data_IF_721823166950
#
_entry.id   IF_721823166950
#
_cell.length_a   1.000
_cell.length_b   1.000
_cell.length_c   1.000
_cell.angle_alpha   90.00
_cell.angle_beta   90.00
_cell.angle_gamma   90.00
#
_symmetry.space_group_name_H-M   'P 1'
#
loop_
_entity.id
_entity.type
_entity.pdbx_description
1 polymer ?
#
# COMPACT_ATOMS: atom_id res chain seq x y z
N UNK A 1 18.04 12.80 8.78
CA UNK A 1 17.90 11.54 9.08
C UNK A 1 16.52 10.86 8.89
N UNK A 2 15.87 11.86 9.84
CA UNK A 2 14.02 10.99 10.00
C UNK A 2 13.13 10.96 9.10
N UNK A 3 13.20 11.17 7.48
CA UNK A 3 12.79 10.60 6.56
C UNK A 3 13.30 9.49 5.87
N UNK A 4 14.64 9.47 6.22
CA UNK A 4 15.23 8.16 6.12
C UNK A 4 14.62 7.09 6.70
N UNK A 5 14.39 7.35 7.97
CA UNK A 5 13.79 6.13 8.95
C UNK A 5 12.41 5.98 8.73
N UNK A 6 11.92 7.12 8.07
CA UNK A 6 10.25 6.91 7.65
C UNK A 6 10.30 5.79 6.17
N UNK A 7 11.63 6.17 5.60
CA UNK A 7 11.40 4.99 4.14
C UNK A 7 11.67 3.86 4.69
N UNK A 8 12.45 3.47 5.81
CA UNK A 8 13.41 2.41 5.58
C UNK A 8 12.80 1.26 6.60
N UNK A 9 11.85 1.46 7.53
CA UNK A 9 11.33 0.67 8.65
C UNK A 9 9.81 0.79 8.63
N UNK A 10 9.31 2.48 8.06
CA UNK A 10 7.89 2.35 8.42
C UNK A 10 7.30 2.40 7.36
N UNK A 11 7.92 2.38 6.12
CA UNK A 11 6.80 2.21 5.34
C UNK A 11 6.66 1.10 4.74
N UNK A 12 7.81 0.03 4.39
CA UNK A 12 7.84 -1.09 4.49
C UNK A 12 7.17 -2.01 5.16
N UNK A 13 7.14 -1.83 6.70
CA UNK A 13 6.10 -2.30 7.26
C UNK A 13 4.77 -2.09 7.59
N UNK A 14 4.21 -0.70 6.95
CA UNK A 14 2.47 -0.78 6.32
C UNK A 14 2.53 -1.02 5.45
N UNK A 15 3.56 -1.28 4.17
CA UNK A 15 3.35 -1.88 2.99
C UNK A 15 3.40 -3.23 3.30
N UNK A 16 3.67 -4.12 3.41
CA UNK A 16 3.87 -5.64 3.61
C UNK A 16 2.56 -6.43 3.87
N UNK A 17 1.19 -5.53 4.86
CA UNK A 17 0.29 -6.24 4.70
C UNK A 17 -0.60 -6.00 3.16
N UNK A 18 -0.61 -4.72 2.26
CA UNK A 18 -0.75 -4.42 1.15
C UNK A 18 -1.23 -5.21 0.51
N UNK A 19 0.51 -6.01 0.70
CA UNK A 19 0.76 -6.73 -1.11
C UNK A 19 -0.32 -7.86 -1.31
N UNK A 20 -0.68 -8.13 -0.42
CA UNK A 20 -1.72 -9.26 -0.74
C UNK A 20 -3.61 -9.28 -0.33
N UNK A 21 -3.41 -8.05 -0.02
CA UNK A 21 -5.11 -7.52 0.19
C UNK A 21 -5.64 -6.17 -0.73
N UNK A 22 -6.97 -6.70 -1.23
CA UNK A 22 -7.46 -5.91 -1.60
C UNK A 22 -8.04 -4.48 -0.94
N UNK A 23 -7.48 -3.12 -1.41
CA UNK A 23 -7.62 -2.00 -0.81
C UNK A 23 -8.50 -1.34 -1.45
N UNK A 24 -10.19 -0.86 -0.48
CA UNK A 24 -11.02 -0.44 -0.88
C UNK A 24 -10.65 1.66 -0.95
N UNK A 25 -10.99 2.33 -1.98
CA UNK A 25 -10.48 3.36 -2.02
C UNK A 25 -10.76 4.31 -0.70
N UNK A 26 -11.45 4.08 0.10
CA UNK A 26 -11.83 5.00 1.52
C UNK A 26 -9.95 4.52 2.08
N UNK A 27 -9.73 2.96 1.83
CA UNK A 27 -8.70 2.69 3.38
C UNK A 27 -7.67 2.98 2.32
N UNK A 28 -7.44 3.39 1.06
CA UNK A 28 -6.03 4.14 0.07
C UNK A 28 -5.99 5.44 1.08
N UNK A 29 -7.66 6.41 1.18
CA UNK A 29 -7.19 7.83 1.72
C UNK A 29 -7.14 7.60 3.15
N UNK A 30 -7.63 6.74 3.54
CA UNK A 30 -7.16 7.09 5.15
C UNK A 30 -5.04 6.75 5.36
N UNK A 31 -5.04 5.79 4.39
CA UNK A 31 -3.12 5.41 4.75
C UNK A 31 -3.01 6.33 4.32
N UNK A 32 -2.99 7.05 3.06
CA UNK A 32 -2.25 8.31 2.57
C UNK A 32 -2.26 9.41 3.65
N UNK A 33 -3.51 9.97 4.26
CA UNK A 33 -3.26 10.62 5.64
C UNK A 33 -2.55 9.95 6.78
N UNK A 34 -2.49 9.11 6.69
CA UNK A 34 -2.04 8.12 8.11
C UNK A 34 -0.30 8.53 7.97
N UNK A 35 -0.17 8.48 6.31
CA UNK A 35 1.51 8.65 6.06
C UNK A 35 1.73 10.25 5.99
N UNK A 36 0.76 11.31 5.81
CA UNK A 36 1.05 12.56 6.01
C UNK A 36 1.58 13.20 7.53
N UNK A 37 0.34 12.09 8.29
CA UNK A 37 0.59 12.50 9.71
C UNK A 37 1.82 12.43 10.36
N UNK A 38 2.32 10.88 9.79
CA UNK A 38 3.31 10.42 10.42
C UNK A 38 4.66 11.07 9.77
N UNK A 39 4.55 11.92 9.12
CA UNK A 39 5.55 12.48 8.08
C UNK A 39 5.85 13.78 9.42
N UNK A 40 4.44 14.49 9.14
CA UNK A 40 4.63 15.89 9.81
C UNK A 40 5.16 15.80 11.05
N UNK A 41 4.55 14.70 12.04
CA UNK A 41 5.37 14.23 13.03
C UNK A 41 6.25 14.44 13.17
N UNK A 42 7.20 13.50 12.22
CA UNK A 42 8.71 13.21 12.05
C UNK A 42 9.38 14.37 11.88
N UNK A 43 8.94 15.55 11.06
CA UNK A 43 9.35 16.76 10.83
C UNK A 43 9.39 17.78 11.80
N UNK A 44 8.61 17.41 13.26
CA UNK A 44 8.09 18.77 13.66
C UNK A 44 7.12 19.33 13.91
N UNK A 45 6.70 19.22 12.36
CA UNK A 45 5.21 20.33 11.27
C UNK A 45 4.32 19.90 12.69
N UNK A 46 3.46 20.96 12.69
CA UNK A 46 2.55 21.38 13.56
C UNK A 46 1.18 21.54 12.21
N UNK A 47 -0.19 21.88 12.77
CA UNK A 47 -0.70 22.59 12.01
C UNK A 47 -1.05 24.05 11.72
N UNK A 48 -0.19 24.76 12.64
CA UNK A 48 0.32 26.49 12.73
C UNK A 48 1.02 26.56 12.06
N UNK A 49 1.84 26.12 11.71
CA UNK A 49 2.86 25.94 10.22
C UNK A 49 2.43 26.41 8.58
N UNK A 50 1.05 26.10 9.07
CA UNK A 50 0.28 25.86 7.38
C UNK A 50 1.17 25.29 6.52
N UNK A 51 2.01 24.76 6.65
CA UNK A 51 3.05 23.92 5.70
C UNK A 51 1.90 22.98 4.33
N UNK A 52 2.43 23.03 3.55
CA UNK A 52 1.57 22.63 2.26
C UNK A 52 2.19 21.17 2.31
N UNK A 53 1.32 19.97 2.06
CA UNK A 53 1.40 18.57 1.86
C UNK A 53 2.80 18.23 0.96
N UNK A 54 2.73 18.48 0.02
CA UNK A 54 3.79 18.52 -1.03
C UNK A 54 4.61 19.00 -0.40
N UNK A 55 5.17 20.18 0.19
CA UNK A 55 6.26 20.51 0.66
C UNK A 55 6.55 19.25 1.79
N UNK A 56 5.90 18.88 2.71
CA UNK A 56 6.28 18.00 3.18
C UNK A 56 6.53 16.64 2.95
N UNK A 57 5.96 15.92 1.89
CA UNK A 57 6.96 15.25 0.19
C UNK A 57 8.16 15.37 -0.13
N UNK A 58 8.27 16.57 -0.15
CA UNK A 58 9.54 17.20 -0.95
C UNK A 58 10.41 16.65 -0.13
N UNK A 59 10.04 17.39 0.95
CA UNK A 59 11.44 17.84 1.88
C UNK A 59 12.04 16.20 2.60
N UNK A 60 10.80 15.12 2.76
CA UNK A 60 11.39 13.63 2.90
C UNK A 60 11.75 13.16 2.08
N UNK A 61 11.47 13.07 0.82
CA UNK A 61 12.38 12.71 -0.42
C UNK A 61 11.29 11.18 -0.33
N UNK A 62 9.68 11.30 0.24
CA UNK A 62 9.12 10.26 0.21
C UNK A 62 8.15 9.95 -0.90
N UNK A 63 7.66 8.87 -1.96
CA UNK A 63 6.83 9.14 -3.31
C UNK A 63 5.88 9.05 -2.67
N UNK A 64 4.60 8.97 -3.63
CA UNK A 64 3.29 8.80 -3.22
C UNK A 64 2.84 7.72 -2.81
N UNK A 65 2.30 7.43 -1.67
CA UNK A 65 1.99 6.02 -0.87
C UNK A 65 0.80 5.20 -2.23
N UNK A 66 0.13 5.21 -3.07
CA UNK A 66 -0.27 4.67 -4.06
C UNK A 66 0.52 3.97 -5.14
N UNK A 67 1.94 4.73 -5.28
CA UNK A 67 2.56 4.19 -6.29
C UNK A 67 3.48 3.14 -5.89
N UNK A 68 3.96 3.28 -4.47
CA UNK A 68 4.42 2.26 -3.63
C UNK A 68 3.76 0.76 -3.49
N UNK A 69 2.83 0.77 -2.61
CA UNK A 69 1.45 -0.02 -2.79
C UNK A 69 1.36 -0.44 -3.79
N UNK A 70 1.26 -0.16 -5.10
CA UNK A 70 1.79 -0.35 -6.37
C UNK A 70 2.68 -1.66 -6.83
N UNK A 71 3.99 -0.95 -6.69
CA UNK A 71 5.15 -1.20 -6.80
C UNK A 71 5.63 -2.19 -5.85
N UNK A 72 4.71 -2.59 -4.67
CA UNK A 72 5.08 -3.66 -3.72
C UNK A 72 4.18 -5.02 -4.18
N UNK A 73 2.72 -4.71 -4.47
CA UNK A 73 2.38 -5.28 -5.06
C UNK A 73 2.73 -6.45 -6.49
N UNK A 74 3.57 -5.40 -7.26
CA UNK A 74 4.34 -5.90 -8.20
C UNK A 74 5.44 -6.90 -7.88
N UNK A 75 5.72 -6.31 -6.96
CA UNK A 75 7.13 -6.95 -6.21
C UNK A 75 6.53 -8.82 -5.60
N UNK A 76 5.72 -8.55 -5.30
CA UNK A 76 4.87 -10.30 -4.47
C UNK A 76 4.52 -10.59 -5.56
N UNK A 77 4.00 -9.84 -6.65
CA UNK A 77 3.47 -10.81 -7.66
C UNK A 77 4.27 -11.20 -8.67
N UNK A 78 5.29 -10.69 -8.67
CA UNK A 78 6.57 -11.15 -9.33
C UNK A 78 7.48 -12.33 -8.67
N UNK A 79 7.11 -11.77 -6.97
CA UNK A 79 7.92 -13.34 -6.28
C UNK A 79 7.25 -14.38 -6.31
N UNK A 80 5.74 -14.32 -6.30
CA UNK A 80 4.69 -15.71 -6.59
C UNK A 80 4.72 -16.24 -7.97
N UNK A 81 5.55 -15.43 -9.08
CA UNK A 81 5.94 -16.21 -10.57
C UNK A 81 6.86 -16.51 -11.08
N UNK A 82 8.05 -16.17 -10.31
CA UNK A 82 9.04 -17.03 -10.13
C UNK A 82 9.04 -18.57 -9.46
N UNK A 83 8.59 -18.54 -8.39
CA UNK A 83 8.25 -19.72 -7.39
C UNK A 83 7.60 -20.92 -8.24
N UNK A 84 8.13 -21.67 -7.74
CA UNK A 84 7.62 -23.26 -8.06
C UNK A 84 5.94 -23.63 -8.52
N UNK A 85 5.49 -24.27 -9.48
CA UNK A 85 3.92 -24.18 -8.94
C UNK A 85 3.65 -24.84 -7.69
N UNK A 86 4.19 -25.89 -7.26
CA UNK A 86 3.94 -26.52 -6.18
C UNK A 86 3.44 -25.69 -4.70
N UNK A 87 4.18 -24.26 -5.25
CA UNK A 87 4.29 -23.13 -4.42
C UNK A 87 2.48 -22.62 -4.36
N UNK A 88 2.64 -22.21 -2.71
CA UNK A 88 0.45 -21.98 -2.22
C UNK A 88 0.41 -20.87 -3.09
N UNK A 89 0.97 -20.01 -2.88
CA UNK A 89 0.79 -18.18 -3.39
C UNK A 89 0.47 -19.15 -5.14
N UNK A 90 1.14 -19.69 -6.16
CA UNK A 90 1.38 -19.83 -7.57
C UNK A 90 -0.03 -20.68 -7.74
N UNK A 91 -0.26 -21.31 -7.01
CA UNK A 91 -1.67 -22.49 -6.79
C UNK A 91 -2.59 -21.23 -6.70
N UNK A 92 -2.74 -20.61 -5.55
CA UNK A 92 -3.90 -19.94 -5.37
C UNK A 92 -4.00 -18.63 -6.22
N UNK A 93 -3.51 -18.20 -6.70
CA UNK A 93 -3.70 -17.65 -8.15
C UNK A 93 -4.19 -17.81 -9.12
N UNK A 94 -4.42 -19.21 -9.49
CA UNK A 94 -4.71 -19.57 -10.74
C UNK A 94 -5.96 -20.73 -10.06
N UNK A 95 -6.23 -20.40 -8.85
CA UNK A 95 -7.46 -21.37 -8.35
C UNK A 95 -8.87 -20.34 -9.42
N UNK A 96 -9.53 -20.73 -9.44
CA UNK A 96 -11.35 -20.14 -10.15
C UNK A 96 -12.05 -20.06 -8.65
N UNK A 97 -12.29 -19.22 -8.42
CA UNK A 97 -13.43 -19.43 -7.43
C UNK A 97 -14.39 -20.07 -7.64
N UNK A 98 -15.17 -20.72 -7.10
CA UNK A 98 -16.30 -21.73 -7.20
C UNK A 98 -17.54 -20.86 -7.71
N UNK A 99 -17.97 -21.57 -8.67
CA UNK A 99 -19.15 -20.61 -9.56
C UNK A 99 -20.67 -20.31 -9.30
N UNK A 100 -20.59 -20.42 -7.73
CA UNK A 100 -21.70 -20.25 -7.12
C UNK A 100 -21.33 -19.32 -5.65
N UNK A 101 -21.87 -17.72 -5.46
CA UNK A 101 -22.11 -17.10 -4.52
C UNK A 101 -21.78 -15.57 -4.98
N UNK A 102 -22.64 -15.04 -5.65
CA UNK A 102 -22.64 -13.60 -6.22
C UNK A 102 -23.71 -13.05 -4.92
N UNK A 103 -23.82 -12.55 -4.17
CA UNK A 103 -24.75 -11.41 -3.44
C UNK A 103 -24.48 -10.34 -3.83
N UNK A 104 -25.44 -9.87 -4.89
CA UNK A 104 -25.34 -8.49 -5.18
C UNK A 104 -25.56 -7.16 -3.98
N UNK A 105 -24.31 -6.68 -3.71
CA UNK A 105 -24.27 -5.87 -2.62
C UNK A 105 -23.14 -5.36 -2.59
N UNK A 106 -21.89 -6.01 -2.80
CA UNK A 106 -20.56 -5.26 -2.67
C UNK A 106 -19.55 -5.02 -3.43
N UNK A 107 -19.43 -3.53 -3.87
CA UNK A 107 -18.77 -3.07 -4.75
C UNK A 107 -17.55 -3.97 -5.33
N UNK A 108 -17.45 -4.20 -6.46
CA UNK A 108 -16.29 -5.39 -6.79
C UNK A 108 -15.14 -4.41 -7.21
N UNK A 109 -14.55 -4.56 -6.11
CA UNK A 109 -12.82 -4.15 -6.19
C UNK A 109 -12.55 -5.50 -6.87
N UNK A 110 -11.71 -4.95 -8.29
CA UNK A 110 -11.22 -6.00 -8.75
C UNK A 110 -9.83 -7.01 -8.07
N UNK A 111 -9.73 -7.71 -7.56
CA UNK A 111 -8.55 -8.34 -6.50
C UNK A 111 -7.12 -8.25 -7.46
N UNK A 112 -7.27 -7.81 -8.60
CA UNK A 112 -5.64 -7.50 -9.28
C UNK A 112 -5.65 -6.01 -10.05
N UNK A 113 -6.95 -5.33 -9.65
CA UNK A 113 -6.74 -4.14 -10.21
C UNK A 113 -7.12 -2.64 -9.27
#
# INVERSE_FOLDING_TARGET
MKGKVYRTVVRPAMLYGLETVALRKRQEVELKVAELKMLRFSLGVTRMDRIRNEFIRGTSHVGRFGDKVREARLRWFGHVQRRDMSYIGRRMLRMKPPEGGKEEGQGGGSWMW
#
